data_IF_791652740292
#
_entry.id   IF_791652740292
#
_cell.length_a   1.000
_cell.length_b   1.000
_cell.length_c   1.000
_cell.angle_alpha   90.00
_cell.angle_beta   90.00
_cell.angle_gamma   90.00
#
_symmetry.space_group_name_H-M   'P 1'
#
loop_
_entity.id
_entity.type
_entity.pdbx_description
1 polymer ?
#
# COMPACT_ATOMS: atom_id res chain seq x y z
N UNK A 1 4.71 20.09 -11.46
CA UNK A 1 3.84 18.91 -11.93
C UNK A 1 3.95 19.18 -13.59
N UNK A 2 4.42 17.99 -13.98
CA UNK A 2 4.07 18.29 -15.54
C UNK A 2 5.43 17.21 -16.15
N UNK A 3 5.54 16.45 -15.28
CA UNK A 3 6.19 14.83 -15.86
C UNK A 3 5.46 13.58 -15.77
N UNK A 4 3.96 14.13 -15.39
CA UNK A 4 2.77 12.85 -15.49
C UNK A 4 2.03 13.05 -16.07
N UNK A 5 1.87 12.57 -17.15
CA UNK A 5 0.56 12.97 -17.93
C UNK A 5 -0.58 11.98 -17.88
N UNK A 6 -0.78 10.83 -16.83
CA UNK A 6 -1.78 10.02 -16.80
C UNK A 6 -2.78 10.90 -15.37
N UNK A 7 -3.70 10.38 -15.34
CA UNK A 7 -4.57 10.52 -14.07
C UNK A 7 -4.55 9.64 -12.37
N UNK A 8 -3.27 8.34 -13.06
CA UNK A 8 -2.71 7.97 -11.70
C UNK A 8 -1.19 8.20 -11.99
N UNK A 9 -0.58 7.52 -10.27
CA UNK A 9 0.63 8.00 -10.50
C UNK A 9 0.44 6.69 -9.84
N UNK A 10 2.01 5.82 -9.82
CA UNK A 10 2.65 4.52 -8.77
C UNK A 10 3.97 5.35 -8.58
N UNK A 11 4.19 4.93 -7.44
CA UNK A 11 5.48 4.32 -6.44
C UNK A 11 5.90 3.46 -6.47
N UNK A 12 6.82 2.58 -7.05
CA UNK A 12 7.43 1.09 -7.10
C UNK A 12 9.21 1.21 -6.73
N UNK A 13 8.93 0.18 -5.25
CA UNK A 13 10.24 0.11 -5.23
C UNK A 13 10.89 -0.97 -6.46
N UNK A 14 12.16 -0.58 -6.81
CA UNK A 14 13.34 -1.39 -7.69
C UNK A 14 13.57 -2.69 -7.14
N UNK A 15 13.11 -3.26 -6.04
CA UNK A 15 13.38 -4.50 -5.70
C UNK A 15 12.12 -5.28 -5.90
N UNK A 16 11.23 -5.01 -6.91
CA UNK A 16 10.07 -5.42 -7.48
C UNK A 16 10.21 -5.74 -8.93
N UNK A 17 11.41 -5.07 -9.48
CA UNK A 17 12.14 -5.26 -10.78
C UNK A 17 13.45 -6.49 -10.91
N UNK A 18 13.93 -6.51 -9.73
CA UNK A 18 14.93 -7.18 -9.99
C UNK A 18 15.15 -8.79 -10.44
N UNK A 19 14.40 -8.80 -10.91
CA UNK A 19 14.05 -10.46 -11.04
C UNK A 19 12.56 -10.90 -12.17
N UNK A 20 12.97 -10.82 -13.65
CA UNK A 20 11.65 -10.90 -14.64
C UNK A 20 10.31 -11.81 -14.41
N UNK A 21 10.48 -12.77 -13.41
CA UNK A 21 9.33 -13.40 -12.77
C UNK A 21 8.36 -12.61 -12.10
N UNK A 22 8.66 -11.50 -10.93
CA UNK A 22 8.18 -10.54 -10.43
C UNK A 22 6.96 -10.07 -11.21
N UNK A 23 7.21 -9.41 -12.70
CA UNK A 23 6.32 -8.87 -13.62
C UNK A 23 5.86 -9.72 -14.31
N UNK A 24 6.54 -10.96 -14.33
CA UNK A 24 6.24 -11.89 -15.41
C UNK A 24 5.89 -11.48 -16.75
N UNK A 25 6.46 -10.62 -17.58
CA UNK A 25 6.24 -10.00 -18.32
C UNK A 25 5.39 -8.79 -18.51
N UNK A 26 5.32 -8.62 -17.52
CA UNK A 26 3.79 -7.53 -17.32
C UNK A 26 4.12 -6.22 -18.27
N UNK A 27 3.01 -5.67 -19.20
CA UNK A 27 3.53 -4.65 -19.80
C UNK A 27 2.88 -3.34 -19.38
N UNK A 28 1.38 -3.93 -18.78
CA UNK A 28 0.00 -2.72 -18.58
C UNK A 28 -0.02 -3.51 -17.36
N UNK A 29 0.06 -2.54 -15.99
CA UNK A 29 -0.81 -2.64 -14.87
C UNK A 29 -2.24 -2.44 -14.64
N UNK A 30 -3.02 -3.24 -15.33
CA UNK A 30 -4.43 -2.92 -15.43
C UNK A 30 -5.50 -3.08 -14.11
N UNK A 31 -5.02 -2.22 -12.73
CA UNK A 31 -5.74 -2.59 -11.87
C UNK A 31 -6.88 -1.14 -11.56
N UNK A 32 -7.89 -1.43 -11.01
CA UNK A 32 -9.45 -0.49 -10.86
C UNK A 32 -8.90 0.14 -10.09
N UNK A 33 -7.76 0.95 -9.98
CA UNK A 33 -7.31 1.76 -8.82
C UNK A 33 -8.78 3.33 -8.63
N UNK A 34 -8.98 3.61 -7.54
CA UNK A 34 -10.29 4.19 -7.44
C UNK A 34 -9.65 5.73 -7.56
N UNK A 35 -9.64 6.73 -8.07
CA UNK A 35 -9.07 8.05 -8.10
C UNK A 35 -8.96 8.72 -7.28
N UNK A 36 -10.28 8.73 -6.42
CA UNK A 36 -10.25 9.66 -4.97
C UNK A 36 -9.77 8.97 -4.00
N UNK A 37 -8.61 7.99 -4.04
CA UNK A 37 -8.10 6.89 -3.08
C UNK A 37 -6.80 7.29 -2.95
N UNK A 38 -5.84 7.06 -2.16
CA UNK A 38 -4.27 6.53 -2.00
C UNK A 38 -4.72 5.00 -1.84
N UNK A 39 -3.80 4.42 -2.61
CA UNK A 39 -4.04 2.53 -2.42
C UNK A 39 -2.16 2.35 -1.79
N UNK A 40 -2.76 1.85 -0.54
CA UNK A 40 -1.60 0.96 -0.28
C UNK A 40 -1.73 -0.41 -0.02
N UNK A 41 -1.14 -1.41 0.09
CA UNK A 41 -0.81 -2.62 -0.58
C UNK A 41 -0.86 -3.48 1.12
N UNK A 42 -1.38 -4.21 1.54
CA UNK A 42 -1.27 -5.51 2.53
C UNK A 42 -0.98 -6.84 2.36
N UNK A 43 -0.47 -7.29 3.78
CA UNK A 43 -0.09 -8.37 3.74
C UNK A 43 -0.28 -9.21 4.56
N UNK A 44 -1.19 -8.58 5.76
CA UNK A 44 -1.50 -9.29 6.40
C UNK A 44 -3.30 -8.36 6.44
N UNK A 45 -4.20 -8.98 7.02
CA UNK A 45 -5.62 -8.99 6.69
C UNK A 45 -6.11 -8.29 8.21
N UNK A 46 -7.20 -7.41 8.04
CA UNK A 46 -7.76 -6.57 9.25
C UNK A 46 -6.81 -5.89 10.02
N UNK A 47 -6.81 -5.20 9.62
CA UNK A 47 -5.92 -3.97 9.32
C UNK A 47 -6.96 -2.81 10.93
N UNK A 48 -6.99 -3.24 12.07
CA UNK A 48 -7.89 -2.28 12.72
C UNK A 48 -6.92 -0.96 13.61
N UNK A 49 -7.08 0.04 13.54
CA UNK A 49 -6.03 0.79 14.59
C UNK A 49 -7.21 1.92 15.07
N UNK A 50 -7.57 1.86 16.53
CA UNK A 50 -8.24 2.39 17.13
C UNK A 50 -7.78 3.69 18.04
N UNK A 51 -6.63 3.93 18.23
CA UNK A 51 -5.51 4.72 18.78
C UNK A 51 -3.97 4.74 18.08
N UNK A 52 -3.88 5.80 18.72
CA UNK A 52 -2.05 6.72 18.22
C UNK A 52 -0.90 5.68 18.62
N UNK A 53 -1.74 5.02 20.49
CA UNK A 53 -1.06 4.22 21.18
C UNK A 53 -1.04 2.95 20.13
N UNK A 54 -1.59 2.17 19.37
CA UNK A 54 -1.37 1.20 18.82
C UNK A 54 -0.97 1.27 17.89
N UNK A 55 -0.62 2.21 16.74
CA UNK A 55 -0.23 2.36 15.75
C UNK A 55 1.40 2.55 16.39
N UNK A 56 1.84 2.79 17.24
CA UNK A 56 3.40 2.91 18.32
C UNK A 56 4.13 1.68 17.99
N UNK A 57 2.62 0.74 19.19
CA UNK A 57 3.20 -0.17 19.39
C UNK A 57 3.10 -1.12 17.68
N UNK A 58 2.48 -1.21 17.35
CA UNK A 58 2.50 -1.52 16.03
C UNK A 58 4.11 -1.32 15.51
N UNK A 59 4.91 0.22 15.21
CA UNK A 59 6.14 0.38 15.32
C UNK A 59 7.31 -0.48 16.18
N UNK A 60 6.81 -0.40 17.49
CA UNK A 60 8.20 -0.84 18.08
C UNK A 60 8.15 -2.41 18.11
N UNK A 61 6.90 -2.95 17.92
CA UNK A 61 6.64 -4.77 17.59
C UNK A 61 7.23 -4.75 16.67
N UNK A 62 7.25 -4.18 15.56
CA UNK A 62 7.52 -4.37 14.02
C UNK A 62 6.56 -5.31 13.49
N UNK A 63 5.14 -4.93 13.87
CA UNK A 63 3.99 -5.21 13.21
C UNK A 63 3.39 -5.00 12.04
N UNK A 64 4.21 -5.41 10.66
CA UNK A 64 4.03 -5.29 9.56
C UNK A 64 2.57 -5.19 8.81
N UNK A 65 1.85 -4.69 8.69
CA UNK A 65 0.42 -4.73 7.79
C UNK A 65 0.74 -4.12 6.71
N UNK A 66 1.04 -2.89 6.22
CA UNK A 66 1.08 -2.17 4.98
C UNK A 66 2.85 -2.52 4.62
N UNK A 67 2.65 -2.23 3.19
CA UNK A 67 4.20 -2.85 2.79
C UNK A 67 4.86 -1.26 2.36
N UNK A 68 6.25 -0.90 2.71
CA UNK A 68 6.52 0.23 1.75
C UNK A 68 6.53 0.25 0.39
N UNK A 69 6.79 -1.19 -0.34
CA UNK A 69 7.19 -1.09 -1.54
C UNK A 69 6.17 -0.17 -2.61
N UNK A 70 5.29 -0.28 -2.60
CA UNK A 70 4.17 0.36 -3.62
C UNK A 70 3.39 1.44 -3.41
N UNK A 71 2.95 2.48 -3.50
CA UNK A 71 1.83 3.32 -3.70
C UNK A 71 1.35 3.65 -4.67
N UNK A 72 -0.15 3.79 -5.30
CA UNK A 72 -0.78 4.12 -5.95
C UNK A 72 -1.92 5.08 -5.73
N UNK A 73 -2.10 6.57 -6.51
CA UNK A 73 -3.25 7.31 -6.44
C UNK A 73 -2.91 8.37 -7.78
N UNK A 74 -4.24 9.63 -7.80
CA UNK A 74 -4.39 10.27 -8.19
C UNK A 74 -3.28 11.58 -7.96
N UNK A 75 -2.95 12.00 -9.14
CA UNK A 75 -2.31 13.24 -8.68
C UNK A 75 -2.46 14.14 -7.81
N UNK A 76 -3.30 14.40 -7.89
CA UNK A 76 -4.27 15.47 -6.87
C UNK A 76 -3.96 14.64 -5.36
N UNK A 77 -4.45 13.31 -4.87
CA UNK A 77 -4.71 12.48 -3.75
C UNK A 77 -2.83 12.75 -3.18
N UNK A 78 -1.97 12.31 -4.25
CA UNK A 78 -0.78 12.13 -3.83
C UNK A 78 0.01 13.38 -2.83
N UNK A 79 -0.28 15.05 -3.11
CA UNK A 79 -0.20 16.46 -2.56
C UNK A 79 -1.20 15.65 -1.37
N UNK A 80 -2.03 15.39 -0.92
CA UNK A 80 -3.09 15.11 0.83
C UNK A 80 -1.35 14.56 1.12
N UNK A 81 -2.01 13.15 0.90
CA UNK A 81 -0.32 12.10 1.22
C UNK A 81 0.42 12.56 1.27
N UNK A 82 0.94 13.08 0.61
CA UNK A 82 2.02 13.60 0.99
C UNK A 82 2.56 14.61 2.21
N UNK A 83 1.47 15.74 2.37
CA UNK A 83 0.97 16.39 4.03
C UNK A 83 0.93 15.31 5.02
N UNK A 84 0.03 14.37 4.53
CA UNK A 84 -0.37 13.72 5.56
C UNK A 84 1.22 12.54 6.35
N UNK A 85 1.80 12.25 5.31
CA UNK A 85 3.33 11.46 5.48
C UNK A 85 3.74 12.41 6.52
N UNK A 86 4.36 14.00 6.18
CA UNK A 86 5.28 14.82 6.98
C UNK A 86 4.53 14.87 8.12
N UNK A 87 3.13 14.89 8.07
CA UNK A 87 2.48 15.14 9.44
C UNK A 87 3.08 13.95 10.70
N UNK A 88 2.51 13.05 9.71
CA UNK A 88 2.98 11.29 10.49
C UNK A 88 4.32 10.86 10.90
N UNK A 89 5.27 11.76 10.27
CA UNK A 89 6.86 11.90 11.02
C UNK A 89 6.51 12.66 11.64
N UNK A 90 6.36 13.83 11.74
CA UNK A 90 6.51 15.17 12.82
C UNK A 90 5.82 14.09 14.44
N UNK A 91 4.78 13.32 14.16
CA UNK A 91 3.73 12.93 15.10
C UNK A 91 5.21 11.67 15.79
N UNK A 92 5.70 11.05 15.26
CA UNK A 92 6.59 9.96 15.59
C UNK A 92 7.62 10.11 16.13
N UNK A 93 8.22 11.32 15.53
CA UNK A 93 9.53 11.65 15.78
C UNK A 93 9.28 12.56 17.08
N UNK A 94 8.13 13.08 17.48
CA UNK A 94 8.36 14.05 18.93
C UNK A 94 7.83 13.78 19.95
N UNK A 95 7.51 11.74 19.27
CA UNK A 95 7.57 10.62 20.51
C UNK A 95 8.72 9.98 20.33
N UNK A 96 9.76 10.00 20.16
CA UNK A 96 10.93 9.71 20.37
C UNK A 96 10.51 8.35 19.34
N UNK A 97 10.02 8.23 18.27
CA UNK A 97 9.86 6.98 17.43
C UNK A 97 10.46 7.40 15.72
N UNK A 98 11.13 6.92 15.62
CA UNK A 98 11.74 6.56 14.23
C UNK A 98 11.51 4.91 13.35
N UNK A 99 10.78 5.29 12.20
CA UNK A 99 10.07 3.60 11.87
C UNK A 99 10.49 3.97 10.39
N UNK A 100 10.23 2.93 9.61
CA UNK A 100 10.32 2.75 7.89
C UNK A 100 8.45 3.19 7.57
N UNK A 101 8.48 3.05 6.09
CA UNK A 101 7.46 3.49 5.51
C UNK A 101 6.04 2.60 5.95
N UNK A 102 6.83 1.16 6.66
CA UNK A 102 5.25 0.76 7.13
C UNK A 102 4.83 1.06 8.11
N UNK A 103 5.67 1.74 9.05
CA UNK A 103 5.00 2.35 10.20
C UNK A 103 4.35 3.27 10.07
N UNK A 104 4.97 4.27 9.11
CA UNK A 104 4.34 5.60 9.23
C UNK A 104 3.07 5.62 8.06
N UNK A 105 2.89 4.55 7.34
CA UNK A 105 1.58 4.44 6.81
C UNK A 105 0.46 3.82 7.42
N UNK A 106 0.98 3.16 8.37
CA UNK A 106 -0.25 3.08 9.16
C UNK A 106 -0.65 3.62 10.10
N UNK A 107 0.13 4.68 10.44
CA UNK A 107 -0.52 6.32 11.40
C UNK A 107 -1.26 6.99 10.28
N UNK A 108 -0.53 7.25 9.21
CA UNK A 108 -1.77 7.74 8.42
C UNK A 108 -2.36 7.37 8.35
N UNK A 109 -2.70 5.91 7.96
CA UNK A 109 -4.07 5.37 8.20
C UNK A 109 -5.18 5.49 8.70
N UNK A 110 -4.40 5.47 10.29
CA UNK A 110 -5.17 5.59 11.34
C UNK A 110 -5.65 6.94 11.84
N UNK A 111 -5.08 7.88 10.97
CA UNK A 111 -5.32 9.57 10.81
C UNK A 111 -6.89 9.93 9.88
N UNK A 112 -6.22 9.42 8.85
CA UNK A 112 -7.42 9.87 7.85
C UNK A 112 -7.59 8.17 7.00
N UNK A 113 -8.20 7.06 7.67
CA UNK A 113 -8.86 6.07 7.03
C UNK A 113 -9.39 6.36 5.51
N UNK A 114 -10.31 7.80 5.67
CA UNK A 114 -11.19 7.66 4.69
C UNK A 114 -10.28 8.29 3.19
N UNK A 115 -8.71 8.15 2.98
CA UNK A 115 -8.11 9.07 2.22
C UNK A 115 -7.48 7.27 1.68
N UNK A 116 -7.45 6.14 1.87
CA UNK A 116 -7.03 4.70 1.57
C UNK A 116 -8.03 4.14 1.22
N UNK A 117 -7.58 3.23 0.16
CA UNK A 117 -7.94 2.01 -0.41
C UNK A 117 -6.99 0.83 0.46
N UNK A 118 -7.28 0.21 1.43
CA UNK A 118 -5.90 -0.94 1.26
C UNK A 118 -6.35 -2.29 0.54
N UNK A 119 -4.90 -2.73 -0.54
CA UNK A 119 -5.36 -3.76 -1.52
C UNK A 119 -4.49 -4.93 -0.87
N UNK A 120 -5.24 -6.43 -0.10
CA UNK A 120 -4.69 -7.36 0.37
C UNK A 120 -3.82 -8.14 -0.86
N UNK A 121 -2.54 -8.48 -0.42
CA UNK A 121 -1.50 -9.29 -1.54
C UNK A 121 -1.58 -10.70 -1.41
N UNK A 122 -2.14 -10.97 -0.03
CA UNK A 122 -1.58 -12.35 0.65
C UNK A 122 -0.47 -12.47 1.67
N UNK A 123 -0.72 -13.92 2.51
CA UNK A 123 -0.50 -13.57 4.16
C UNK A 123 1.13 -13.38 3.80
N UNK A 124 2.19 -12.47 3.84
CA UNK A 124 3.32 -12.38 3.62
C UNK A 124 4.06 -12.39 2.31
N UNK A 125 2.34 -11.85 1.32
CA UNK A 125 3.10 -12.35 -0.03
C UNK A 125 3.31 -10.69 -0.61
N UNK A 126 4.76 -9.77 -0.21
CA UNK A 126 5.51 -8.97 -0.79
C UNK A 126 5.50 -8.80 -2.01
N UNK A 127 5.92 -9.65 -3.03
CA UNK A 127 6.06 -9.65 -3.90
C UNK A 127 5.06 -9.89 -5.57
N UNK A 128 4.03 -9.90 -4.57
CA UNK A 128 2.74 -10.59 -5.25
C UNK A 128 1.56 -9.15 -5.85
N UNK A 129 2.28 -7.97 -5.65
CA UNK A 129 1.84 -6.48 -5.94
C UNK A 129 1.54 -6.68 -7.45
N UNK A 130 1.88 -7.04 -8.35
CA UNK A 130 1.65 -6.83 -9.93
C UNK A 130 0.65 -8.13 -10.20
N UNK A 131 0.60 -8.95 -8.98
CA UNK A 131 -0.83 -10.26 -9.49
C UNK A 131 -1.98 -9.42 -9.21
N UNK A 132 -2.57 -8.60 -8.87
CA UNK A 132 -3.50 -7.39 -8.55
C UNK A 132 -3.74 -7.07 -10.08
N UNK A 133 -4.56 -8.01 -10.43
CA UNK A 133 -5.05 -7.73 -12.04
C UNK A 133 -6.62 -7.99 -12.33
N UNK A 134 -6.97 -6.71 -13.14
CA UNK A 134 -8.43 -6.84 -13.16
C UNK A 134 -8.81 -6.35 -14.71
N UNK A 135 -9.01 -6.77 -16.01
CA UNK A 135 -9.59 -6.41 -17.00
C UNK A 135 -10.84 -7.32 -16.96
N UNK A 136 -10.67 -8.39 -16.34
CA UNK A 136 -12.06 -9.52 -16.47
C UNK A 136 -12.55 -9.88 -15.34
N UNK A 137 -13.92 -10.66 -15.39
CA UNK A 137 -14.70 -11.05 -14.23
C UNK A 137 -13.82 -12.91 -13.79
N UNK A 138 -13.17 -13.18 -15.31
CA UNK A 138 -12.29 -14.31 -14.97
C UNK A 138 -10.82 -13.89 -13.98
N UNK A 139 -9.98 -12.76 -14.29
CA UNK A 139 -8.64 -12.41 -13.29
C UNK A 139 -9.19 -12.21 -12.26
N UNK A 140 -10.26 -11.75 -11.47
CA UNK A 140 -11.18 -11.32 -10.45
C UNK A 140 -11.56 -12.74 -9.81
N UNK A 141 -11.77 -13.47 -9.96
CA UNK A 141 -12.03 -15.00 -9.60
C UNK A 141 -10.47 -15.74 -9.13
N UNK A 142 -9.74 -15.93 -10.42
CA UNK A 142 -8.16 -16.11 -10.03
C UNK A 142 -7.11 -15.57 -9.20
N UNK A 143 -7.52 -13.77 -8.93
CA UNK A 143 -7.00 -13.35 -7.99
C UNK A 143 -7.51 -14.11 -6.45
N UNK A 144 -8.82 -13.28 -6.18
CA UNK A 144 -9.49 -13.93 -5.05
C UNK A 144 -9.55 -15.52 -4.65
N UNK A 145 -9.29 -16.44 -5.68
CA UNK A 145 -8.47 -17.69 -5.38
C UNK A 145 -7.71 -17.81 -4.30
N UNK A 146 -6.27 -17.22 -5.57
CA UNK A 146 -5.52 -17.10 -5.10
C UNK A 146 -4.78 -17.03 -3.62
N UNK A 147 -5.57 -15.43 -3.31
CA UNK A 147 -6.00 -15.18 -1.79
C UNK A 147 -6.28 -15.60 -1.13
N UNK A 148 -7.31 -16.88 -1.36
CA UNK A 148 -8.14 -17.79 -0.11
C UNK A 148 -6.90 -18.72 -0.04
N UNK A 149 -6.10 -19.29 -0.78
CA UNK A 149 -4.95 -20.51 -0.82
C UNK A 149 -3.94 -20.10 -0.01
N UNK A 150 -3.92 -18.69 -0.31
CA UNK A 150 -2.77 -18.27 0.60
C UNK A 150 -2.85 -17.86 2.22
N UNK A 151 -4.14 -18.35 2.75
CA UNK A 151 -4.83 -18.33 4.31
C UNK A 151 -3.79 -19.61 4.94
N UNK A 152 -3.37 -20.41 4.90
CA UNK A 152 -2.59 -21.45 5.61
C UNK A 152 -1.12 -20.63 5.60
#
# INVERSE_FOLDING_TARGET
MGLVKTPLVAWIDFGYCRKPNVTRGLKIWDFPFDESKMHLFTIKKGLTVTSQQQVFDFMIGNHVYIIGGAIVGSQHKWKEFYKLVLESQKITLNNNIVDDDQGIFVMCYYKRPDLFNLNYLGRGKWFDLFRCFRSNTLGAKMQALRIFLSRK
#
